data_IF_209794742379
#
_entry.id   IF_209794742379
#
_cell.length_a   1.000
_cell.length_b   1.000
_cell.length_c   1.000
_cell.angle_alpha   90.00
_cell.angle_beta   90.00
_cell.angle_gamma   90.00
#
_symmetry.space_group_name_H-M   'P 1'
#
loop_
_entity.id
_entity.type
_entity.pdbx_description
1 polymer ?
#
# COMPACT_ATOMS: atom_id res chain seq x y z
N UNK A 1 -38.78 9.48 5.25
CA UNK A 1 -37.99 8.78 5.03
C UNK A 1 -36.39 9.06 4.58
N UNK A 2 -35.84 8.61 5.31
CA UNK A 2 -34.27 8.88 5.22
C UNK A 2 -33.63 7.96 4.20
N UNK A 3 -33.44 8.44 3.02
CA UNK A 3 -33.08 7.08 1.62
C UNK A 3 -31.47 6.79 1.39
N UNK A 4 -31.17 5.57 1.58
CA UNK A 4 -29.33 5.49 0.99
C UNK A 4 -29.28 6.43 0.12
N UNK A 5 -28.15 6.80 0.40
CA UNK A 5 -26.98 7.75 -0.21
C UNK A 5 -26.17 7.28 -0.57
N UNK A 6 -25.99 6.40 -2.23
CA UNK A 6 -24.80 6.10 -2.77
C UNK A 6 -23.94 6.70 -3.01
N UNK A 7 -22.98 6.96 -2.67
CA UNK A 7 -21.45 7.84 -2.71
C UNK A 7 -20.76 6.64 -3.81
N UNK A 8 -19.93 7.49 -4.99
CA UNK A 8 -18.48 6.58 -5.66
C UNK A 8 -17.61 6.64 -4.37
N UNK A 9 -17.49 5.03 -4.34
CA UNK A 9 -15.98 5.17 -3.84
C UNK A 9 -15.03 6.07 -4.44
N UNK A 10 -14.27 6.94 -3.13
CA UNK A 10 -13.28 7.67 -2.87
C UNK A 10 -12.18 7.24 -2.52
N UNK A 11 -11.25 6.99 -3.26
CA UNK A 11 -9.86 6.42 -2.68
C UNK A 11 -8.99 7.30 -1.54
N UNK A 12 -9.63 8.62 -1.85
CA UNK A 12 -8.81 9.62 -0.88
C UNK A 12 -9.47 9.85 0.20
N UNK A 13 -10.71 9.06 0.71
CA UNK A 13 -11.17 9.22 2.01
C UNK A 13 -11.29 7.84 3.06
N UNK A 14 -10.39 7.31 2.49
CA UNK A 14 -9.94 6.27 3.41
C UNK A 14 -9.11 6.47 4.61
N UNK A 15 -8.70 7.83 4.50
CA UNK A 15 -7.89 7.88 5.82
C UNK A 15 -6.39 7.56 6.41
N UNK A 16 -5.87 6.65 5.43
CA UNK A 16 -4.69 5.52 5.39
C UNK A 16 -3.54 6.53 4.46
N UNK A 17 -2.85 6.81 5.49
CA UNK A 17 -1.68 7.14 5.02
C UNK A 17 -1.12 6.39 3.96
N UNK A 18 -0.22 7.06 2.80
CA UNK A 18 1.02 6.01 1.85
C UNK A 18 1.67 5.09 2.91
N UNK A 19 2.13 5.39 3.89
CA UNK A 19 2.90 4.05 4.40
C UNK A 19 1.52 2.76 4.83
N UNK A 20 0.86 3.24 5.44
CA UNK A 20 -0.66 2.29 6.08
C UNK A 20 -0.72 1.62 4.97
N UNK A 21 -0.95 1.85 3.78
CA UNK A 21 -1.12 1.47 2.17
C UNK A 21 0.03 0.44 2.12
N UNK A 22 1.18 0.86 1.82
CA UNK A 22 2.59 0.21 1.36
C UNK A 22 2.40 -0.91 2.70
N UNK A 23 2.73 -0.47 4.35
CA UNK A 23 2.80 -1.71 4.87
C UNK A 23 1.38 -2.58 5.51
N UNK A 24 0.49 -2.40 5.04
CA UNK A 24 -0.96 -3.37 4.51
C UNK A 24 -0.46 -4.45 3.64
N UNK A 25 0.11 -3.74 1.80
CA UNK A 25 0.17 -4.79 0.64
C UNK A 25 1.84 -5.65 1.61
N UNK A 26 2.30 -4.98 2.44
CA UNK A 26 3.96 -5.59 2.81
C UNK A 26 3.47 -7.26 3.15
N UNK A 27 2.56 -6.72 4.51
CA UNK A 27 2.09 -7.97 5.27
C UNK A 27 1.51 -8.80 4.76
N UNK A 28 0.90 -8.81 3.77
CA UNK A 28 0.22 -9.59 2.40
C UNK A 28 1.57 -10.09 1.49
N UNK A 29 2.10 -9.83 1.28
CA UNK A 29 3.13 -10.22 1.06
C UNK A 29 4.55 -11.16 1.82
N UNK A 30 4.19 -10.63 2.96
CA UNK A 30 5.19 -11.76 4.06
C UNK A 30 4.33 -12.73 3.75
N UNK A 31 2.94 -13.39 3.99
CA UNK A 31 1.90 -14.55 3.67
C UNK A 31 3.01 -15.03 2.42
N UNK A 32 3.41 -14.56 1.14
CA UNK A 32 3.29 -15.46 0.04
C UNK A 32 4.64 -16.21 -0.03
N UNK A 33 5.47 -14.73 0.99
CA UNK A 33 6.86 -15.38 0.82
C UNK A 33 7.53 -15.80 1.68
N UNK A 34 6.57 -16.46 2.73
CA UNK A 34 6.90 -17.07 3.84
C UNK A 34 7.43 -16.51 5.17
N UNK A 35 7.05 -15.69 5.50
CA UNK A 35 7.96 -14.43 6.09
C UNK A 35 9.38 -13.72 5.60
N UNK A 36 10.06 -14.10 4.75
CA UNK A 36 10.95 -13.53 3.58
C UNK A 36 10.72 -11.69 3.49
N UNK A 37 11.03 -10.64 4.20
CA UNK A 37 11.22 -9.94 4.10
C UNK A 37 11.67 -9.10 3.04
N UNK A 38 13.04 -9.41 2.62
CA UNK A 38 14.17 -9.47 1.41
C UNK A 38 13.10 -9.76 0.43
N UNK A 39 12.48 -10.80 -0.05
CA UNK A 39 11.15 -10.87 -1.06
C UNK A 39 10.40 -10.56 -1.19
N UNK A 40 9.52 -9.95 0.16
CA UNK A 40 8.36 -9.30 0.11
C UNK A 40 8.61 -7.62 -0.34
N UNK A 41 10.09 -7.33 -0.03
CA UNK A 41 10.14 -5.72 -0.69
C UNK A 41 10.18 -6.11 -2.10
N UNK A 42 10.92 -6.92 -2.57
CA UNK A 42 11.74 -6.85 -3.80
C UNK A 42 9.72 -6.76 -4.53
N UNK A 43 8.76 -7.84 -4.23
CA UNK A 43 7.75 -8.44 -4.95
C UNK A 43 6.70 -6.69 -4.75
N UNK A 44 6.99 -5.89 -3.76
CA UNK A 44 6.31 -4.59 -3.50
C UNK A 44 7.05 -3.60 -5.11
N UNK A 45 8.08 -4.01 -5.07
CA UNK A 45 8.77 -2.63 -5.60
C UNK A 45 8.21 -3.23 -7.13
N UNK A 46 8.05 -4.14 -7.07
CA UNK A 46 7.80 -4.57 -8.52
C UNK A 46 5.92 -4.27 -8.65
N UNK A 47 5.44 -4.48 -7.75
CA UNK A 47 3.81 -4.02 -8.23
C UNK A 47 4.15 -2.38 -8.05
N UNK A 48 4.69 -1.48 -7.12
CA UNK A 48 4.71 -0.28 -7.42
C UNK A 48 4.81 0.25 -8.64
N UNK A 49 5.79 -0.37 -9.51
CA UNK A 49 6.46 -0.30 -10.85
C UNK A 49 5.32 -0.39 -12.02
N UNK A 50 4.24 -1.21 -11.91
CA UNK A 50 3.33 -1.77 -12.52
C UNK A 50 2.37 -1.13 -12.13
N UNK A 51 1.63 -1.11 -11.28
CA UNK A 51 0.39 -0.41 -10.54
C UNK A 51 0.94 1.04 -10.70
N UNK A 52 2.03 1.69 -10.31
CA UNK A 52 2.18 2.94 -9.67
C UNK A 52 1.13 3.47 -8.47
N UNK A 53 1.73 2.25 -7.17
CA UNK A 53 1.02 2.40 -5.85
C UNK A 53 1.72 3.39 -5.16
N UNK A 54 2.45 4.23 -5.27
CA UNK A 54 3.40 5.02 -5.00
C UNK A 54 3.37 6.55 -6.07
N UNK A 55 3.70 7.44 -5.22
CA UNK A 55 3.72 8.91 -6.07
C UNK A 55 4.75 9.49 -5.99
N UNK A 56 4.86 11.00 -6.38
CA UNK A 56 6.27 11.91 -6.39
C UNK A 56 6.56 12.14 -4.90
N UNK A 57 5.88 12.28 -3.86
CA UNK A 57 5.63 12.65 -2.92
C UNK A 57 5.95 11.47 -1.56
N UNK A 58 5.87 10.33 -2.06
CA UNK A 58 5.89 9.08 -1.34
C UNK A 58 6.25 7.85 -2.12
N UNK A 59 7.49 7.34 -1.51
CA UNK A 59 7.63 6.04 -2.76
C UNK A 59 7.88 5.19 -1.72
N UNK A 60 8.27 3.21 -2.60
CA UNK A 60 9.09 2.65 -2.07
C UNK A 60 10.41 2.27 -0.83
N UNK A 61 11.28 3.40 -1.28
CA UNK A 61 12.51 3.73 -0.29
C UNK A 61 11.80 4.62 0.15
N UNK A 62 11.22 5.53 0.50
CA UNK A 62 10.52 6.02 1.77
C UNK A 62 9.86 5.35 2.68
N UNK A 63 9.15 4.30 2.55
CA UNK A 63 8.46 3.46 2.91
C UNK A 63 9.47 2.25 3.61
N UNK A 64 10.80 2.44 2.95
CA UNK A 64 11.90 0.80 3.75
C UNK A 64 12.40 2.15 4.26
N UNK A 65 13.18 3.50 4.45
CA UNK A 65 13.55 4.11 5.87
C UNK A 65 12.35 4.23 6.83
N UNK A 66 11.37 4.13 6.47
CA UNK A 66 10.66 4.21 7.58
C UNK A 66 10.06 3.28 8.78
N UNK A 67 10.17 2.02 7.83
CA UNK A 67 10.08 0.65 8.19
C UNK A 67 11.60 0.54 9.38
N UNK A 68 12.68 0.89 9.42
CA UNK A 68 13.62 1.05 10.56
C UNK A 68 13.84 1.57 11.48
#
# INVERSE_FOLDING_TARGET
MKGFVFTKYSEQNDGKTPFDKLLNLFMELLQYTSGDATEALDWLTQLDRKHQLTDKNYGVGDFIEDLK
#
